data_IF_987199925204
#
_entry.id   IF_987199925204
#
_cell.length_a   1.000
_cell.length_b   1.000
_cell.length_c   1.000
_cell.angle_alpha   90.00
_cell.angle_beta   90.00
_cell.angle_gamma   90.00
#
_symmetry.space_group_name_H-M   'P 1'
#
loop_
_entity.id
_entity.type
_entity.pdbx_description
1 polymer ?
#
# COMPACT_ATOMS: atom_id res chain seq x y z
N UNK A 1 -8.36 8.52 -7.88
CA UNK A 1 -7.09 8.83 -6.49
C UNK A 1 -6.03 7.71 -6.67
N UNK A 2 -5.20 7.68 -6.70
CA UNK A 2 -4.28 6.38 -5.86
C UNK A 2 -4.12 5.98 -4.42
N UNK A 3 -4.15 5.05 -4.20
CA UNK A 3 -4.09 4.39 -3.36
C UNK A 3 -2.90 4.24 -2.08
N UNK A 4 -2.23 4.96 -1.54
CA UNK A 4 -0.83 4.44 -0.53
C UNK A 4 -1.46 4.01 0.83
N UNK A 5 -0.43 2.93 0.91
CA UNK A 5 -0.03 2.27 2.32
C UNK A 5 1.26 2.62 2.98
N UNK A 6 1.10 3.36 4.23
CA UNK A 6 2.59 3.48 5.01
C UNK A 6 2.95 2.66 5.74
N UNK A 7 3.70 2.19 5.91
CA UNK A 7 4.18 1.21 7.30
C UNK A 7 5.32 2.15 7.65
N UNK A 8 4.78 2.45 8.83
CA UNK A 8 5.85 3.37 9.75
C UNK A 8 5.66 3.77 11.19
N UNK A 9 6.61 3.12 11.98
CA UNK A 9 6.39 3.21 13.10
C UNK A 9 6.21 4.56 14.22
N UNK A 10 7.01 5.53 13.38
CA UNK A 10 7.62 7.08 14.06
C UNK A 10 6.02 7.76 13.40
N UNK A 11 5.50 7.76 14.47
CA UNK A 11 4.14 8.73 14.17
C UNK A 11 4.80 10.09 13.75
N UNK A 12 5.25 11.02 14.16
CA UNK A 12 5.71 12.23 13.62
C UNK A 12 6.19 12.36 11.49
N UNK A 13 6.97 10.98 11.72
CA UNK A 13 6.92 10.73 9.93
C UNK A 13 5.97 10.42 9.65
N UNK A 14 5.59 9.41 9.83
CA UNK A 14 4.01 9.08 9.73
C UNK A 14 3.12 10.12 8.88
N UNK A 15 2.90 10.88 10.10
CA UNK A 15 2.05 12.18 9.90
C UNK A 15 2.10 12.93 9.04
N UNK A 16 3.93 13.57 8.81
CA UNK A 16 4.57 14.48 8.05
C UNK A 16 4.27 13.63 6.30
N UNK A 17 5.12 12.17 6.46
CA UNK A 17 4.62 11.90 4.67
C UNK A 17 3.06 11.95 4.45
N UNK A 18 2.33 11.46 5.81
CA UNK A 18 0.37 11.57 4.93
C UNK A 18 0.21 13.23 4.66
N UNK A 19 0.57 13.99 5.04
CA UNK A 19 0.34 15.39 4.75
C UNK A 19 0.96 15.99 3.36
N UNK A 20 2.19 15.31 3.24
CA UNK A 20 3.08 15.27 2.06
C UNK A 20 2.07 14.65 0.74
N UNK A 21 1.93 13.44 1.38
CA UNK A 21 1.13 12.59 -0.17
C UNK A 21 -0.31 13.06 -0.32
N UNK A 22 -1.40 13.81 1.12
CA UNK A 22 -2.75 14.33 0.78
C UNK A 22 -2.45 15.54 -0.31
N UNK A 23 -1.23 16.30 0.33
CA UNK A 23 -1.27 17.60 -0.56
C UNK A 23 -0.85 16.95 -2.29
N UNK A 24 -0.33 16.04 -2.45
CA UNK A 24 -0.48 15.81 -3.50
C UNK A 24 -1.50 14.84 -4.34
N UNK A 25 -2.76 14.90 -3.70
CA UNK A 25 -3.67 14.11 -4.14
C UNK A 25 -3.68 12.76 -3.89
N UNK A 26 -2.97 12.16 -3.24
CA UNK A 26 -3.25 10.61 -3.28
C UNK A 26 -3.64 10.74 -1.57
N UNK A 27 -4.70 9.52 -1.79
CA UNK A 27 -5.05 8.80 -0.89
C UNK A 27 -3.88 7.79 -0.01
N UNK A 28 -4.02 8.27 1.11
CA UNK A 28 -2.88 7.36 2.48
C UNK A 28 -3.92 6.31 3.39
N UNK A 29 -2.98 5.50 3.75
CA UNK A 29 -3.53 4.25 4.65
C UNK A 29 -2.15 4.19 5.89
N UNK A 30 -2.24 4.74 6.64
CA UNK A 30 -0.81 4.26 7.64
C UNK A 30 -1.13 2.67 8.45
N UNK A 31 -0.34 2.46 9.16
CA UNK A 31 -0.15 1.74 10.50
C UNK A 31 1.39 1.93 10.43
N UNK A 32 1.65 1.20 12.11
CA UNK A 32 3.02 1.20 12.32
C UNK A 32 3.21 -0.07 13.15
N UNK A 33 2.32 -1.38 12.31
CA UNK A 33 3.10 -2.66 12.85
C UNK A 33 2.69 -3.08 11.16
N UNK A 34 4.28 -4.15 11.63
CA UNK A 34 4.77 -4.77 10.07
C UNK A 34 3.58 -5.79 9.57
N UNK A 35 3.12 -6.68 10.64
CA UNK A 35 1.89 -7.61 10.54
C UNK A 35 0.84 -7.24 10.24
N UNK A 36 0.13 -6.26 10.65
CA UNK A 36 -0.90 -5.00 9.80
C UNK A 36 -0.48 -4.92 8.76
N UNK A 37 0.13 -4.41 8.28
CA UNK A 37 0.82 -4.20 6.89
C UNK A 37 1.38 -4.99 6.22
N UNK A 38 1.15 -6.22 6.39
CA UNK A 38 1.59 -7.44 5.54
C UNK A 38 -0.07 -7.64 5.22
N UNK A 39 -1.07 -7.95 6.10
CA UNK A 39 -2.41 -8.07 6.13
C UNK A 39 -3.40 -6.97 5.20
N UNK A 40 -3.54 -5.98 5.21
CA UNK A 40 -3.41 -5.00 4.49
C UNK A 40 -2.70 -5.53 2.94
N UNK A 41 -1.96 -5.33 3.33
CA UNK A 41 -1.47 -5.74 1.41
C UNK A 41 -1.78 -6.68 0.66
N UNK A 42 -1.99 -7.72 1.53
CA UNK A 42 -2.40 -8.90 1.43
C UNK A 42 -4.25 -8.87 0.82
N UNK A 43 -4.70 -8.25 1.62
CA UNK A 43 -6.06 -7.56 1.44
C UNK A 43 -6.40 -6.88 0.38
N UNK A 44 -5.95 -5.87 0.32
CA UNK A 44 -6.11 -4.37 -0.75
C UNK A 44 -5.37 -4.37 -1.57
N UNK A 45 -5.37 -3.68 -3.16
CA UNK A 45 -4.66 -3.52 -3.84
C UNK A 45 -4.16 -2.25 -3.98
N UNK A 46 -3.05 -1.76 -3.27
CA UNK A 46 -2.38 -0.45 -3.27
C UNK A 46 -1.91 -0.66 -4.42
N UNK A 47 -1.20 1.04 -4.69
CA UNK A 47 -0.38 1.17 -5.86
C UNK A 47 0.94 1.75 -5.19
N UNK A 48 0.66 1.70 -3.50
CA UNK A 48 2.26 1.67 -3.74
C UNK A 48 2.45 1.63 -2.27
N UNK A 49 3.41 0.72 -1.65
CA UNK A 49 3.40 0.75 0.05
C UNK A 49 5.03 1.17 0.22
N UNK A 50 4.87 2.47 1.14
CA UNK A 50 6.04 3.08 1.63
C UNK A 50 6.40 2.11 2.82
N UNK A 51 7.56 1.73 2.81
CA UNK A 51 8.04 0.88 3.96
C UNK A 51 9.54 1.59 5.03
N UNK A 52 8.81 1.28 6.10
CA UNK A 52 9.69 1.98 6.98
C UNK A 52 10.51 0.64 7.35
N UNK A 53 11.82 0.59 7.92
CA UNK A 53 12.56 -0.78 8.16
C UNK A 53 12.60 -0.80 9.24
N UNK A 54 12.68 0.28 10.29
CA UNK A 54 12.75 0.20 11.90
C UNK A 54 10.89 -0.10 12.63
N UNK A 55 10.64 -1.09 12.28
CA UNK A 55 9.02 -1.08 12.42
C UNK A 55 9.26 -2.15 14.17
N UNK A 56 8.44 -2.15 15.70
CA UNK A 56 8.12 -2.35 16.37
C UNK A 56 7.99 -3.89 16.55
N UNK A 57 7.28 -4.62 15.61
CA UNK A 57 6.92 -6.18 15.67
C UNK A 57 7.87 -6.66 14.66
N UNK A 58 8.37 -5.81 13.53
CA UNK A 58 9.63 -6.71 12.57
C UNK A 58 10.31 -6.24 11.88
N UNK A 59 11.42 -6.61 11.46
CA UNK A 59 11.97 -5.52 10.36
C UNK A 59 11.48 -5.48 9.05
N UNK A 60 11.27 -4.37 8.56
CA UNK A 60 10.89 -4.12 6.97
C UNK A 60 11.63 -4.68 5.82
N UNK A 61 12.39 -5.31 5.60
CA UNK A 61 13.01 -6.09 5.23
C UNK A 61 11.81 -7.66 5.37
N UNK A 62 11.45 -8.35 6.40
CA UNK A 62 10.75 -9.30 6.75
C UNK A 62 9.49 -8.71 6.10
N UNK A 63 8.76 -7.80 6.41
CA UNK A 63 7.90 -7.26 5.90
C UNK A 63 7.64 -7.53 3.83
N UNK A 64 8.80 -7.30 3.58
CA UNK A 64 8.68 -6.91 1.86
C UNK A 64 9.07 -8.58 2.08
N UNK A 65 9.70 -9.24 2.61
CA UNK A 65 10.06 -10.76 2.12
C UNK A 65 8.36 -11.45 2.15
N UNK A 66 7.50 -11.26 3.30
CA UNK A 66 6.67 -12.34 3.49
C UNK A 66 5.67 -11.45 2.11
N UNK A 67 5.49 -10.22 1.99
CA UNK A 67 4.93 -9.88 0.61
C UNK A 67 5.11 -10.47 -0.69
N UNK A 68 6.64 -10.64 -0.69
CA UNK A 68 6.97 -11.16 -2.01
C UNK A 68 6.91 -12.68 -1.90
N UNK A 69 7.12 -13.50 -0.86
CA UNK A 69 6.75 -14.93 -0.80
C UNK A 69 5.22 -14.94 -1.28
N UNK A 70 4.46 -14.19 -0.50
CA UNK A 70 2.81 -14.18 -0.82
C UNK A 70 2.37 -14.05 -2.19
N UNK A 71 3.25 -13.77 -2.98
CA UNK A 71 3.37 -12.65 -4.61
C UNK A 71 2.63 -12.15 -4.65
N UNK A 72 2.56 -11.04 -3.65
CA UNK A 72 2.09 -9.36 -3.59
C UNK A 72 2.93 -8.80 -4.41
N UNK A 73 2.68 -8.44 -5.61
CA UNK A 73 3.30 -7.40 -6.31
C UNK A 73 3.99 -5.79 -6.27
N UNK A 74 2.79 -5.36 -5.37
CA UNK A 74 2.55 -4.12 -4.98
C UNK A 74 3.79 -3.24 -5.04
N UNK A 75 4.50 -1.92 -6.00
CA UNK A 75 5.39 -1.16 -5.71
C UNK A 75 5.85 -0.81 -4.19
N UNK A 76 7.05 -1.79 -3.44
CA UNK A 76 7.42 -0.94 -2.12
C UNK A 76 8.71 -0.31 -2.66
N UNK A 77 8.62 1.27 -1.72
CA UNK A 77 9.46 1.54 -1.96
C UNK A 77 10.04 2.12 -0.21
N UNK A 78 11.53 1.98 0.07
CA UNK A 78 11.94 1.77 1.28
C UNK A 78 12.13 2.79 1.84
N UNK A 79 11.79 3.68 2.71
CA UNK A 79 12.47 4.44 3.38
C UNK A 79 13.36 4.37 5.03
N UNK A 80 14.58 4.68 5.07
CA UNK A 80 15.50 4.32 5.93
C UNK A 80 16.16 5.34 6.27
N UNK A 81 16.51 5.41 7.48
CA UNK A 81 17.88 6.64 7.92
C UNK A 81 18.68 6.46 7.83
N UNK A 82 19.08 4.78 7.49
CA UNK A 82 20.57 4.64 6.92
C UNK A 82 20.81 4.77 5.33
N UNK A 83 22.03 5.62 5.15
CA UNK A 83 22.45 5.25 3.24
C UNK A 83 23.33 4.05 3.04
N UNK A 84 22.76 2.68 3.51
CA UNK A 84 23.63 1.62 4.27
C UNK A 84 23.40 0.71 2.73
N UNK A 85 24.78 0.62 2.26
CA UNK A 85 24.66 -0.09 0.86
C UNK A 85 24.28 -1.23 0.97
N UNK A 86 24.74 -2.10 1.84
CA UNK A 86 24.29 -3.57 2.42
C UNK A 86 22.65 -3.92 2.74
N UNK A 87 22.16 -2.53 3.02
CA UNK A 87 20.73 -2.95 3.59
C UNK A 87 20.19 -2.21 1.98
N UNK A 88 20.23 -1.31 1.42
CA UNK A 88 20.14 -1.27 -0.22
C UNK A 88 19.62 -2.24 -0.86
N UNK A 89 21.32 -3.20 -0.75
CA UNK A 89 21.16 -4.07 -1.64
C UNK A 89 20.10 -5.49 -0.98
N UNK A 90 20.19 -5.42 0.25
CA UNK A 90 19.03 -6.44 0.80
C UNK A 90 17.98 -6.09 0.48
N UNK A 91 17.35 -4.77 0.61
CA UNK A 91 16.17 -4.08 0.23
C UNK A 91 15.92 -4.97 -1.48
N UNK A 92 16.65 -4.41 -2.05
CA UNK A 92 16.05 -4.61 -3.70
C UNK A 92 16.08 -6.32 -3.89
N UNK A 93 17.40 -7.11 -3.13
CA UNK A 93 17.37 -8.27 -3.13
C UNK A 93 16.07 -8.98 -2.74
N UNK A 94 14.90 -8.37 -2.11
CA UNK A 94 13.80 -8.84 -1.72
C UNK A 94 12.61 -8.46 -2.41
N UNK A 95 12.86 -7.71 -3.83
CA UNK A 95 12.66 -7.25 -4.31
C UNK A 95 11.63 -5.84 -4.05
N UNK A 96 12.77 -5.17 -3.46
CA UNK A 96 11.95 -3.26 -3.42
C UNK A 96 12.01 -2.70 -4.85
N UNK A 97 11.17 -2.04 -5.10
CA UNK A 97 11.21 -1.45 -6.54
C UNK A 97 12.29 -0.16 -6.35
N UNK A 98 12.05 0.28 -4.61
CA UNK A 98 12.99 1.81 -4.90
C UNK A 98 13.67 1.73 -3.39
N UNK A 99 14.29 3.13 -3.09
CA UNK A 99 14.96 3.09 -1.52
C UNK A 99 15.40 4.42 -1.50
N UNK A 100 14.91 5.31 -0.89
CA UNK A 100 14.63 6.64 -0.40
C UNK A 100 15.52 6.98 1.21
N UNK A 101 16.61 7.35 1.42
CA UNK A 101 17.38 7.89 3.22
C UNK A 101 16.79 8.85 3.57
N UNK A 102 16.55 9.04 4.57
CA UNK A 102 15.77 9.95 5.48
C UNK A 102 17.27 10.75 5.65
N UNK A 103 17.13 12.23 5.93
CA UNK A 103 16.43 13.03 5.68
C UNK A 103 15.77 13.14 3.81
N UNK A 104 14.62 13.30 3.67
CA UNK A 104 14.47 13.52 2.04
C UNK A 104 13.43 14.93 1.84
N UNK A 105 13.65 15.36 0.46
CA UNK A 105 12.53 16.31 0.08
C UNK A 105 11.14 15.80 -0.78
N UNK A 106 10.19 16.28 0.08
CA UNK A 106 8.56 16.26 -0.44
C UNK A 106 8.96 16.11 -1.84
N UNK A 107 9.32 16.70 -2.59
CA UNK A 107 9.40 16.84 -4.17
C UNK A 107 10.17 15.32 -4.45
N UNK A 108 11.36 14.65 -4.21
CA UNK A 108 11.79 13.74 -3.96
C UNK A 108 11.16 12.64 -4.21
N UNK A 109 10.52 12.79 -2.89
CA UNK A 109 9.31 11.59 -2.44
C UNK A 109 8.50 11.19 -3.57
N UNK A 110 7.58 12.78 -3.66
CA UNK A 110 6.38 12.34 -4.81
C UNK A 110 7.07 12.09 -6.29
N UNK A 111 7.90 12.66 -6.87
CA UNK A 111 8.71 12.32 -7.77
C UNK A 111 8.96 10.92 -8.05
N UNK A 112 9.90 10.38 -7.02
CA UNK A 112 10.12 8.77 -7.23
C UNK A 112 8.35 7.79 -7.33
N UNK A 113 7.43 8.42 -5.97
CA UNK A 113 6.32 7.37 -6.07
C UNK A 113 5.74 7.64 -7.65
N UNK A 114 6.09 8.57 -8.26
CA UNK A 114 5.05 9.05 -9.63
C UNK A 114 6.06 8.23 -10.60
N UNK A 115 6.95 8.42 -10.83
CA UNK A 115 7.81 7.03 -11.15
C UNK A 115 7.80 6.02 -11.39
N UNK A 116 7.79 5.03 -9.94
CA UNK A 116 7.38 3.87 -9.78
C UNK A 116 5.69 3.52 -10.07
N UNK A 117 4.99 4.38 -10.02
CA UNK A 117 3.65 3.77 -10.17
C UNK A 117 3.50 3.73 -11.72
N UNK A 118 4.07 4.78 -12.48
CA UNK A 118 4.25 4.73 -13.91
C UNK A 118 5.02 3.16 -14.76
N UNK A 119 5.46 2.90 -14.05
CA UNK A 119 6.24 1.91 -14.60
C UNK A 119 5.69 0.36 -13.88
N UNK A 120 4.78 0.56 -12.92
CA UNK A 120 3.91 -0.45 -12.23
C UNK A 120 2.58 -0.53 -13.55
N UNK A 121 2.16 0.38 -14.16
CA UNK A 121 1.27 0.43 -14.69
C UNK A 121 1.27 0.21 -16.16
N UNK A 122 2.63 0.03 -16.53
CA UNK A 122 3.22 -0.46 -18.27
C UNK A 122 3.13 -1.74 -18.17
N UNK A 123 3.04 -2.63 -16.94
CA UNK A 123 2.87 -3.74 -17.14
C UNK A 123 1.56 -4.30 -16.57
N UNK A 124 0.73 -3.70 -16.18
CA UNK A 124 -0.26 -4.07 -15.17
C UNK A 124 -1.86 -3.89 -16.25
N UNK A 125 -1.68 -3.26 -17.15
CA UNK A 125 -2.68 -2.88 -18.31
C UNK A 125 -3.32 -4.22 -18.95
N UNK A 126 -2.27 -4.82 -19.07
CA UNK A 126 -2.43 -6.44 -19.50
C UNK A 126 -3.36 -7.01 -18.65
N UNK A 127 -3.43 -7.15 -17.29
CA UNK A 127 -3.85 -8.04 -15.90
C UNK A 127 -5.18 -7.78 -15.37
N UNK A 128 -5.35 -6.14 -15.71
CA UNK A 128 -6.62 -5.61 -15.53
C UNK A 128 -7.85 -6.33 -16.34
N UNK A 129 -7.87 -6.97 -17.60
CA UNK A 129 -8.54 -7.58 -18.42
C UNK A 129 -9.05 -8.53 -18.04
N UNK A 130 -8.13 -9.15 -17.26
CA UNK A 130 -8.55 -10.43 -17.04
C UNK A 130 -9.11 -10.57 -15.11
N UNK A 131 -9.75 -9.90 -14.76
CA UNK A 131 -10.10 -10.45 -13.35
C UNK A 131 -11.52 -10.46 -13.16
N UNK A 132 -11.95 -10.98 -11.94
CA UNK A 132 -13.16 -11.81 -12.17
C UNK A 132 -13.67 -10.72 -11.08
N UNK A 133 -13.15 -9.88 -10.67
CA UNK A 133 -13.54 -8.60 -9.69
C UNK A 133 -12.79 -7.31 -10.27
N UNK A 134 -14.56 -6.35 -10.95
CA UNK A 134 -14.44 -5.13 -11.11
C UNK A 134 -14.66 -4.46 -9.91
N UNK A 135 -13.80 -3.66 -9.82
CA UNK A 135 -14.21 -2.46 -9.00
C UNK A 135 -14.53 -0.83 -9.79
N UNK A 136 -15.69 -0.60 -9.75
CA UNK A 136 -15.66 0.47 -10.59
C UNK A 136 -15.37 1.64 -9.44
N UNK A 137 -14.46 2.45 -9.65
CA UNK A 137 -14.12 3.44 -8.94
C UNK A 137 -14.82 4.65 -8.61
N UNK A 138 -15.24 4.88 -10.02
CA UNK A 138 -16.59 5.75 -10.08
C UNK A 138 -17.48 5.85 -9.63
N UNK A 139 -17.98 4.81 -9.20
CA UNK A 139 -19.46 4.39 -9.27
C UNK A 139 -19.33 4.37 -7.31
N UNK A 140 -18.51 4.03 -6.65
CA UNK A 140 -17.24 3.29 -5.46
C UNK A 140 -18.56 2.47 -5.46
N UNK A 141 -18.68 1.23 -6.03
CA UNK A 141 -18.99 -0.07 -5.71
C UNK A 141 -17.65 -0.99 -5.70
N UNK A 142 -17.67 -1.94 -5.05
CA UNK A 142 -17.05 -2.89 -4.91
C UNK A 142 -18.03 -4.66 -4.96
N UNK A 143 -17.42 -4.70 -6.50
CA UNK A 143 -17.95 -6.00 -7.27
C UNK A 143 -17.24 -7.30 -7.14
N UNK A 144 -17.74 -7.76 -6.12
CA UNK A 144 -17.37 -9.46 -5.80
C UNK A 144 -18.18 -10.27 -6.30
N UNK A 145 -17.71 -10.55 -7.61
CA UNK A 145 -18.59 -11.57 -8.31
C UNK A 145 -19.66 -10.58 -9.07
N UNK A 146 -20.80 -11.28 -9.07
CA UNK A 146 -22.08 -10.72 -9.53
C UNK A 146 -22.81 -9.59 -8.78
N UNK A 147 -22.32 -9.51 -7.19
CA UNK A 147 -23.33 -8.59 -6.06
C UNK A 147 -22.48 -7.56 -6.11
N UNK A 148 -23.20 -6.24 -6.14
CA UNK A 148 -22.26 -5.20 -5.67
C UNK A 148 -22.10 -4.99 -3.91
N UNK A 149 -21.43 -4.28 -3.78
CA UNK A 149 -21.29 -4.47 -2.30
C UNK A 149 -21.54 -2.59 -1.68
N UNK A 150 -22.64 -2.27 -1.32
CA UNK A 150 -22.98 -1.02 -0.58
C UNK A 150 -22.64 -0.91 0.65
N UNK A 151 -21.63 -0.06 0.71
CA UNK A 151 -21.76 0.55 1.90
C UNK A 151 -22.42 2.31 2.60
N UNK A 152 -23.00 2.39 3.37
CA UNK A 152 -23.90 3.56 3.79
C UNK A 152 -23.46 4.21 5.21
N UNK A 153 -23.58 5.65 4.56
CA UNK A 153 -22.74 6.30 5.95
C UNK A 153 -21.81 7.09 6.03
N UNK A 154 -21.20 6.53 7.13
CA UNK A 154 -19.66 5.94 7.91
C UNK A 154 -18.89 5.16 7.05
N UNK A 155 -19.06 3.96 6.36
CA UNK A 155 -18.82 3.59 5.81
C UNK A 155 -18.26 3.61 4.33
N UNK A 156 -19.15 4.96 3.73
CA UNK A 156 -18.78 5.07 2.62
C UNK A 156 -17.93 6.23 2.41
N UNK A 157 -17.42 6.93 3.60
CA UNK A 157 -15.82 7.42 3.52
C UNK A 157 -14.58 6.68 3.09
N UNK A 158 -14.92 5.23 3.56
CA UNK A 158 -13.94 4.37 3.32
C UNK A 158 -13.81 3.52 2.16
N UNK A 159 -14.55 3.77 0.81
CA UNK A 159 -14.82 3.44 0.00
C UNK A 159 -14.14 3.96 -0.94
N UNK A 160 -13.15 4.79 -0.65
CA UNK A 160 -11.73 5.56 -0.97
C UNK A 160 -10.97 4.38 -0.94
N UNK A 161 -11.23 3.06 -0.10
CA UNK A 161 -9.93 1.71 -0.01
C UNK A 161 -9.63 1.27 -1.44
N UNK A 162 -8.92 0.92 -1.22
CA UNK A 162 -8.41 0.21 -2.78
C UNK A 162 -8.93 -0.80 -2.85
N UNK A 163 -8.60 -1.27 -4.20
CA UNK A 163 -9.57 -2.43 -4.96
C UNK A 163 -9.33 -3.45 -4.36
N UNK A 164 -10.26 -4.50 -3.83
CA UNK A 164 -9.91 -5.96 -3.58
C UNK A 164 -8.72 -6.65 -4.22
N UNK A 165 -7.88 -7.42 -4.24
CA UNK A 165 -6.70 -8.06 -4.70
C UNK A 165 -7.61 -9.37 -5.15
N UNK A 166 -7.21 -9.55 -6.94
CA UNK A 166 -7.42 -10.84 -7.29
C UNK A 166 -7.24 -12.10 -6.77
N UNK A 167 -8.59 -12.74 -6.41
CA UNK A 167 -8.76 -13.61 -5.54
C UNK A 167 -8.48 -13.72 -4.44
N UNK A 168 -8.40 -12.83 -3.62
CA UNK A 168 -8.98 -12.01 -2.41
C UNK A 168 -10.57 -12.51 -1.57
N UNK A 169 -10.44 -13.69 -0.79
CA UNK A 169 -12.07 -13.89 -0.45
C UNK A 169 -11.91 -13.18 0.73
N UNK A 170 -12.71 -12.47 0.77
CA UNK A 170 -12.97 -11.15 2.06
C UNK A 170 -14.43 -11.81 2.64
N UNK A 171 -14.37 -11.81 3.81
CA UNK A 171 -15.09 -12.19 4.59
C UNK A 171 -15.93 -10.94 5.17
N UNK A 172 -16.97 -11.19 5.23
CA UNK A 172 -17.33 -9.91 6.52
C UNK A 172 -16.84 -9.57 7.59
N UNK A 173 -16.21 -10.48 8.78
CA UNK A 173 -15.35 -10.39 9.47
C UNK A 173 -14.16 -9.51 9.00
N UNK A 174 -13.62 -10.19 8.26
CA UNK A 174 -12.36 -9.08 8.03
C UNK A 174 -12.95 -7.88 7.63
N UNK A 175 -13.02 -7.46 6.56
CA UNK A 175 -13.91 -6.83 6.37
C UNK A 175 -14.48 -5.40 7.62
N UNK A 176 -14.73 -5.86 7.93
CA UNK A 176 -15.74 -5.28 9.59
C UNK A 176 -14.23 -4.75 10.31
N UNK A 177 -13.50 -5.57 10.60
CA UNK A 177 -12.13 -5.67 11.23
C UNK A 177 -11.01 -4.40 10.96
N UNK A 178 -10.90 -4.50 9.15
CA UNK A 178 -10.27 -3.16 8.73
C UNK A 178 -10.89 -2.06 8.81
N UNK A 179 -12.22 -2.41 8.97
CA UNK A 179 -13.13 -1.11 8.97
C UNK A 179 -13.03 0.18 10.17
N UNK A 180 -13.38 -0.93 11.40
CA UNK A 180 -13.67 -0.80 12.67
C UNK A 180 -12.51 -1.05 13.49
N UNK A 181 -11.84 -1.83 13.32
CA UNK A 181 -10.73 -2.55 14.30
C UNK A 181 -10.17 -1.89 14.57
N UNK A 182 -9.92 -0.59 15.62
CA UNK A 182 -9.47 0.02 15.95
C UNK A 182 -7.76 -0.16 16.25
#
# INVERSE_FOLDING_TARGET
HRQMCIIASDPTTSKSIEMMLTHANLNVYTTDMGEEGIDLAKLYDYDLILLDLGLPDMNGHEVLRQLRLAKVDTPILILSGSDDTENKIKGFGFGADDYLTKPFHREELVARIHAIIRRSKGHSQSVIKTGEILVNLDAKTVDAGNNPVHLTGNKYQMLELPSLRKGTTLTKEMFLNHLYGG
#
